data_IF_643141389524
#
_entry.id   IF_643141389524
#
_cell.length_a   1.000
_cell.length_b   1.000
_cell.length_c   1.000
_cell.angle_alpha   90.00
_cell.angle_beta   90.00
_cell.angle_gamma   90.00
#
_symmetry.space_group_name_H-M   'P 1'
#
loop_
_entity.id
_entity.type
_entity.pdbx_description
1 polymer ?
#
# COMPACT_ATOMS: atom_id res chain seq x y z
N UNK A 1 1.61 24.97 5.62
CA UNK A 1 0.28 24.24 6.73
C UNK A 1 -0.60 23.34 6.02
N UNK A 2 -0.95 22.56 6.45
CA UNK A 2 -2.38 21.73 6.47
C UNK A 2 -2.23 19.96 7.53
N UNK A 3 -2.10 19.94 8.65
CA UNK A 3 -2.14 18.74 8.99
C UNK A 3 -3.52 18.49 9.89
N UNK A 4 -4.45 17.69 8.85
CA UNK A 4 -5.69 17.69 9.78
C UNK A 4 -5.78 16.39 9.80
N UNK A 5 -4.98 15.85 11.36
CA UNK A 5 -5.46 14.77 11.54
C UNK A 5 -6.59 14.71 12.40
N UNK A 6 -7.65 13.34 11.72
CA UNK A 6 -8.96 13.18 12.41
C UNK A 6 -8.53 11.92 12.75
N UNK A 7 -9.01 11.85 14.22
CA UNK A 7 -8.96 11.23 15.27
C UNK A 7 -10.50 9.59 15.36
N UNK A 8 -10.05 8.86 14.54
CA UNK A 8 -11.09 7.97 14.23
C UNK A 8 -10.20 6.64 14.82
N UNK A 9 -9.52 6.84 15.99
CA UNK A 9 -8.84 5.51 16.52
C UNK A 9 -7.70 5.70 17.34
N UNK A 10 -6.78 5.49 18.27
CA UNK A 10 -5.67 6.00 18.86
C UNK A 10 -4.71 5.80 18.53
N UNK A 11 -4.44 5.90 17.21
CA UNK A 11 -3.74 6.67 16.38
C UNK A 11 -3.98 8.29 15.32
N UNK A 12 -2.25 8.18 15.24
CA UNK A 12 -2.28 9.75 14.29
C UNK A 12 -1.92 8.99 12.87
N UNK A 13 -3.01 9.65 11.84
CA UNK A 13 -2.43 9.26 10.61
C UNK A 13 -1.67 10.32 10.00
N UNK A 14 -0.63 10.26 9.35
CA UNK A 14 -0.07 11.17 8.27
C UNK A 14 0.55 10.43 7.25
N UNK A 15 -0.36 11.39 5.93
CA UNK A 15 0.16 11.03 4.76
C UNK A 15 1.00 11.52 3.95
N UNK A 16 2.40 10.76 3.68
CA UNK A 16 3.27 11.03 2.95
C UNK A 16 3.75 11.12 1.30
N UNK A 17 4.14 11.85 1.16
CA UNK A 17 3.90 12.49 -0.59
C UNK A 17 5.32 12.36 -1.21
N UNK A 18 5.68 11.12 -1.91
CA UNK A 18 7.16 11.36 -2.99
C UNK A 18 6.77 11.12 -3.99
N UNK A 19 7.72 11.97 -4.81
CA UNK A 19 8.27 11.94 -5.43
C UNK A 19 8.69 11.03 -6.93
N UNK A 20 8.13 10.57 -8.27
CA UNK A 20 8.65 9.85 -9.24
C UNK A 20 10.23 10.43 -9.26
N UNK A 21 11.22 9.50 -9.66
CA UNK A 21 12.14 10.20 -10.55
C UNK A 21 12.10 10.77 -11.77
N UNK A 22 12.88 11.40 -13.09
CA UNK A 22 12.63 11.62 -14.15
C UNK A 22 12.30 10.27 -14.86
N UNK A 23 13.60 9.47 -14.38
CA UNK A 23 13.11 8.48 -15.47
C UNK A 23 12.16 7.43 -15.11
N UNK A 24 11.53 7.02 -13.68
CA UNK A 24 10.58 6.90 -13.31
C UNK A 24 9.42 7.48 -13.86
N UNK A 25 9.00 8.52 -13.73
CA UNK A 25 7.76 9.78 -14.12
C UNK A 25 7.68 9.37 -16.22
N UNK A 26 8.90 9.29 -16.83
CA UNK A 26 9.02 9.11 -18.19
C UNK A 26 8.27 8.02 -18.76
N UNK A 27 8.91 6.90 -17.38
CA UNK A 27 8.29 5.31 -18.21
C UNK A 27 6.68 5.33 -17.63
N UNK A 28 6.39 6.07 -16.21
CA UNK A 28 4.94 5.80 -15.69
C UNK A 28 3.91 6.54 -16.81
N UNK A 29 4.40 7.88 -17.35
CA UNK A 29 3.60 8.57 -18.42
C UNK A 29 3.59 8.25 -19.48
N UNK A 30 4.36 6.96 -20.35
CA UNK A 30 4.14 6.03 -20.90
C UNK A 30 3.35 5.16 -21.05
N UNK A 31 3.30 4.57 -20.09
CA UNK A 31 2.34 3.56 -19.67
C UNK A 31 0.92 3.74 -19.03
N UNK A 32 0.96 4.66 -18.12
CA UNK A 32 -0.03 5.55 -18.37
C UNK A 32 -0.88 6.20 -19.24
N UNK A 33 -0.33 6.73 -20.66
CA UNK A 33 -1.03 6.92 -21.67
C UNK A 33 -1.77 5.84 -22.09
N UNK A 34 -1.55 4.80 -22.60
CA UNK A 34 -1.70 3.72 -23.20
C UNK A 34 -2.88 3.45 -22.46
N UNK A 35 -2.95 3.20 -21.25
CA UNK A 35 -3.57 2.77 -20.10
C UNK A 35 -4.53 3.46 -19.83
N UNK A 36 -4.83 4.93 -20.00
CA UNK A 36 -5.67 5.36 -19.86
C UNK A 36 -6.84 6.16 -21.17
N UNK A 37 -6.07 6.14 -22.19
CA UNK A 37 -6.99 6.37 -23.64
C UNK A 37 -7.69 5.34 -23.97
N UNK A 38 -7.15 4.62 -23.66
CA UNK A 38 -8.06 3.04 -23.80
C UNK A 38 -9.28 3.14 -22.91
N UNK A 39 -9.37 2.85 -21.97
CA UNK A 39 -10.26 3.32 -20.90
C UNK A 39 -11.04 4.33 -21.10
N UNK A 40 -10.64 5.32 -21.35
CA UNK A 40 -11.43 6.82 -22.34
C UNK A 40 -11.96 6.51 -23.55
N UNK A 41 -11.32 6.46 -24.32
CA UNK A 41 -12.25 5.72 -25.79
C UNK A 41 -13.22 4.80 -25.62
N UNK A 42 -12.82 3.64 -24.63
CA UNK A 42 -14.20 2.76 -24.37
C UNK A 42 -15.18 3.32 -23.19
N UNK A 43 -15.25 4.35 -22.51
CA UNK A 43 -15.83 4.89 -21.21
C UNK A 43 -16.23 4.01 -20.65
N UNK A 44 -15.09 3.03 -20.26
CA UNK A 44 -15.42 1.53 -19.18
C UNK A 44 -15.95 2.22 -17.89
N UNK A 45 -15.64 3.13 -17.20
CA UNK A 45 -15.88 3.32 -15.82
C UNK A 45 -17.27 3.95 -15.91
N UNK A 46 -17.63 4.69 -17.18
CA UNK A 46 -19.07 5.06 -17.31
C UNK A 46 -20.07 3.99 -17.82
N UNK A 47 -19.65 2.77 -18.61
CA UNK A 47 -20.45 2.18 -18.80
C UNK A 47 -21.14 1.33 -17.71
N UNK A 48 -19.77 0.71 -16.76
CA UNK A 48 -19.91 -0.80 -16.34
C UNK A 48 -19.46 -0.76 -14.80
N UNK A 49 -19.74 0.52 -14.28
CA UNK A 49 -19.71 1.14 -13.05
C UNK A 49 -18.25 0.34 -12.20
N UNK A 50 -19.09 0.11 -10.93
CA UNK A 50 -17.71 -0.47 -10.18
C UNK A 50 -17.14 -2.04 -11.06
N UNK A 51 -17.73 -2.91 -12.10
CA UNK A 51 -17.38 -3.81 -12.60
C UNK A 51 -16.45 -3.17 -14.22
N UNK A 52 -15.63 -1.73 -14.44
CA UNK A 52 -15.39 -1.90 -15.47
C UNK A 52 -13.53 -2.01 -15.22
N UNK A 53 -13.03 -2.59 -14.29
CA UNK A 53 -11.71 -2.91 -14.29
C UNK A 53 -12.00 -4.98 -14.78
N UNK A 54 -13.27 -5.23 -14.71
CA UNK A 54 -13.37 -6.60 -14.79
C UNK A 54 -13.32 -6.80 -16.16
N UNK A 55 -14.43 -5.68 -16.91
CA UNK A 55 -14.92 -5.66 -18.57
C UNK A 55 -13.47 -5.55 -19.17
N UNK A 56 -12.93 -4.55 -18.61
CA UNK A 56 -11.12 -4.61 -19.21
C UNK A 56 -10.66 -5.90 -19.24
N UNK A 57 -10.31 -6.79 -18.25
CA UNK A 57 -9.58 -7.43 -17.99
C UNK A 57 -10.42 -8.70 -19.31
N UNK A 58 -11.97 -9.08 -19.56
CA UNK A 58 -12.32 -9.43 -20.36
C UNK A 58 -12.10 -9.24 -21.67
N UNK A 59 -11.75 -7.69 -22.17
CA UNK A 59 -11.54 -7.45 -23.70
C UNK A 59 -10.07 -8.10 -23.69
N UNK A 60 -9.27 -8.07 -22.99
CA UNK A 60 -7.79 -8.18 -23.02
C UNK A 60 -7.90 -10.03 -23.58
N UNK A 61 -8.80 -10.36 -23.33
CA UNK A 61 -8.50 -12.14 -24.03
C UNK A 61 -8.58 -12.18 -25.37
N UNK A 62 -9.24 -11.12 -26.07
CA UNK A 62 -9.95 -11.40 -27.71
C UNK A 62 -9.32 -9.92 -28.38
N UNK A 63 -9.01 -8.63 -27.44
CA UNK A 63 -8.47 -7.50 -28.32
C UNK A 63 -6.92 -7.21 -28.11
N UNK A 64 -6.20 -7.23 -28.91
CA UNK A 64 -5.06 -6.59 -29.08
C UNK A 64 -4.81 -5.44 -27.91
N UNK A 65 -5.65 -4.39 -28.36
CA UNK A 65 -5.34 -2.96 -27.77
C UNK A 65 -5.56 -2.99 -26.07
N UNK A 66 -6.98 -3.70 -25.68
CA UNK A 66 -7.43 -4.14 -24.67
C UNK A 66 -5.95 -4.95 -23.99
N UNK A 67 -5.84 -5.66 -24.08
CA UNK A 67 -4.39 -6.38 -23.85
C UNK A 67 -2.93 -5.60 -23.84
N UNK A 68 -2.99 -4.79 -24.31
CA UNK A 68 -2.17 -3.60 -24.42
C UNK A 68 -2.09 -2.69 -22.90
N UNK A 69 -3.93 -2.30 -23.38
CA UNK A 69 -3.52 -1.51 -21.96
C UNK A 69 -3.80 -1.99 -20.82
N UNK A 70 -4.42 -3.29 -20.30
CA UNK A 70 -3.98 -3.79 -18.99
C UNK A 70 -2.77 -4.26 -18.89
N UNK A 71 -1.78 -4.86 -19.49
CA UNK A 71 -0.58 -5.09 -19.65
C UNK A 71 0.01 -3.49 -18.86
N UNK A 72 -0.25 -2.51 -19.90
CA UNK A 72 0.63 -0.89 -19.20
C UNK A 72 0.30 -0.86 -17.96
N UNK A 73 -1.40 -1.08 -17.44
CA UNK A 73 -1.78 -0.89 -15.95
C UNK A 73 -1.14 -1.86 -15.20
N UNK A 74 -0.63 -2.98 -15.45
CA UNK A 74 0.45 -3.44 -14.61
C UNK A 74 2.07 -3.53 -14.27
N UNK A 75 2.07 -2.96 -15.88
CA UNK A 75 3.46 -1.85 -15.36
C UNK A 75 3.84 -0.98 -14.82
N UNK A 76 2.73 0.02 -14.64
CA UNK A 76 2.30 0.96 -13.80
C UNK A 76 2.69 0.77 -12.44
N UNK A 77 1.75 -0.24 -11.99
CA UNK A 77 1.43 -0.67 -10.71
C UNK A 77 2.42 -1.37 -9.98
N UNK A 78 3.22 -1.96 -11.04
CA UNK A 78 4.88 -2.76 -10.68
C UNK A 78 5.86 -1.27 -10.35
N UNK A 79 5.78 -0.27 -11.21
CA UNK A 79 6.67 0.72 -10.84
C UNK A 79 6.65 1.80 -10.07
N UNK A 80 5.22 1.82 -9.90
CA UNK A 80 4.59 2.40 -8.50
C UNK A 80 4.93 1.99 -7.19
N UNK A 81 5.18 0.15 -7.32
CA UNK A 81 5.01 -0.12 -6.18
C UNK A 81 6.96 -0.24 -5.91
N UNK A 82 7.61 -0.29 -6.93
CA UNK A 82 9.46 0.01 -6.56
C UNK A 82 9.54 0.98 -7.09
N UNK A 83 9.22 2.03 -6.33
CA UNK A 83 9.71 3.47 -6.62
C UNK A 83 10.41 3.25 -5.47
N UNK A 84 11.52 4.08 -5.81
CA UNK A 84 12.65 4.55 -5.00
C UNK A 84 12.36 5.46 -3.72
N UNK A 85 11.64 6.40 -4.19
CA UNK A 85 11.36 7.85 -3.55
C UNK A 85 10.24 6.93 -2.28
N UNK A 86 9.93 5.46 -2.69
CA UNK A 86 9.01 5.17 -1.23
C UNK A 86 10.37 4.34 -0.58
N UNK A 87 11.31 3.57 -0.78
CA UNK A 87 11.98 2.85 -0.43
C UNK A 87 12.98 4.16 0.41
N UNK A 88 13.23 5.20 0.38
CA UNK A 88 14.13 6.37 0.70
C UNK A 88 12.84 6.86 2.13
N UNK A 89 11.78 6.83 1.45
CA UNK A 89 11.11 7.30 3.10
C UNK A 89 11.05 6.26 4.08
N UNK A 90 10.70 5.02 3.55
CA UNK A 90 10.94 3.81 4.49
C UNK A 90 12.11 4.01 4.85
N UNK A 91 13.22 4.05 4.84
CA UNK A 91 14.10 4.02 5.80
C UNK A 91 14.64 4.87 6.58
N UNK A 92 14.01 6.46 6.53
CA UNK A 92 13.96 7.35 7.45
C UNK A 92 13.01 6.89 8.13
N UNK A 93 11.93 6.43 7.79
CA UNK A 93 10.29 6.15 9.21
C UNK A 93 11.26 4.70 9.74
N UNK A 94 11.80 4.11 9.39
CA UNK A 94 12.81 2.79 9.91
C UNK A 94 13.80 3.75 10.88
N UNK A 95 14.77 4.12 10.69
CA UNK A 95 15.16 5.01 11.72
C UNK A 95 15.08 5.75 12.63
N UNK A 96 13.66 6.77 12.21
CA UNK A 96 12.85 7.25 13.49
C UNK A 96 12.50 6.34 14.20
N UNK A 97 12.03 5.35 13.88
CA UNK A 97 11.01 4.83 14.73
C UNK A 97 11.76 3.34 15.33
N UNK A 98 13.37 2.87 14.97
CA UNK A 98 14.42 1.95 15.37
C UNK A 98 14.39 1.19 16.91
N UNK A 99 13.43 1.99 17.26
CA UNK A 99 13.24 1.22 19.24
C UNK A 99 11.86 0.73 19.26
N UNK A 100 10.91 1.06 18.15
CA UNK A 100 9.26 0.56 18.33
C UNK A 100 9.22 -0.40 17.10
N UNK A 101 8.28 -0.69 17.59
CA UNK A 101 7.51 -2.18 16.92
C UNK A 101 6.98 -1.28 15.50
N UNK A 102 7.52 -1.84 14.50
CA UNK A 102 6.94 -1.24 13.02
C UNK A 102 6.16 -2.42 12.07
N UNK A 103 5.00 -2.02 11.44
CA UNK A 103 4.31 -3.08 10.56
C UNK A 103 4.57 -2.54 9.88
N UNK A 104 4.80 -3.08 8.29
CA UNK A 104 4.89 -2.19 7.07
C UNK A 104 3.89 -3.30 6.08
N UNK A 105 2.86 -2.49 5.45
CA UNK A 105 2.00 -3.10 4.60
C UNK A 105 1.89 -2.70 3.04
N UNK A 106 1.85 -3.65 2.31
CA UNK A 106 1.76 -3.89 1.01
C UNK A 106 0.68 -4.09 0.39
N UNK A 107 0.51 -3.73 -1.07
CA UNK A 107 -0.68 -4.48 -1.72
C UNK A 107 0.06 -5.72 -2.90
N UNK A 108 1.60 -5.97 -3.17
CA UNK A 108 1.97 -6.67 -3.68
C UNK A 108 3.17 -7.08 -3.12
N UNK A 109 2.90 -8.05 -3.74
CA UNK A 109 4.27 -9.48 -2.96
C UNK A 109 5.28 -8.99 -3.16
N UNK A 110 5.81 -8.56 -4.38
CA UNK A 110 6.90 -7.73 -4.96
C UNK A 110 7.27 -6.81 -4.37
N UNK A 111 6.80 -6.09 -3.48
CA UNK A 111 6.84 -5.13 -2.83
C UNK A 111 7.64 -5.30 -1.47
N UNK A 112 6.69 -6.16 -1.08
CA UNK A 112 7.48 -6.93 0.30
C UNK A 112 8.38 -7.77 0.20
N UNK A 113 8.63 -8.71 -0.51
CA UNK A 113 9.94 -9.27 -0.91
C UNK A 113 11.05 -8.15 -0.97
N UNK A 114 10.78 -7.21 -2.55
CA UNK A 114 11.70 -5.82 -2.28
C UNK A 114 12.05 -5.50 -0.61
N UNK A 115 11.21 -4.91 0.18
CA UNK A 115 11.47 -4.47 1.87
C UNK A 115 12.45 -5.39 2.00
N UNK A 116 11.34 -6.74 2.38
CA UNK A 116 12.21 -7.64 2.93
C UNK A 116 14.06 -7.88 2.79
N UNK A 117 14.10 -8.08 1.49
CA UNK A 117 15.34 -8.30 0.74
C UNK A 117 16.46 -6.84 1.17
N UNK A 118 15.86 -5.84 0.87
CA UNK A 118 16.81 -4.93 1.08
C UNK A 118 16.92 -4.17 2.81
N UNK A 119 16.20 -4.62 3.69
CA UNK A 119 15.82 -4.34 5.09
C UNK A 119 16.19 -5.17 6.19
N UNK A 120 16.51 -6.27 5.13
CA UNK A 120 16.58 -7.82 6.03
C UNK A 120 15.17 -8.08 7.19
N UNK A 121 14.08 -7.59 6.84
CA UNK A 121 12.80 -7.32 7.19
C UNK A 121 11.77 -8.88 6.91
N UNK A 122 11.48 -9.92 8.08
CA UNK A 122 10.57 -10.69 7.66
C UNK A 122 9.64 -10.27 6.73
N UNK A 123 8.99 -10.87 5.86
CA UNK A 123 7.76 -10.73 4.96
C UNK A 123 6.86 -12.02 5.18
N UNK A 124 5.67 -11.69 5.21
CA UNK A 124 4.15 -12.08 5.60
C UNK A 124 3.27 -11.79 4.24
N UNK A 125 3.64 -13.25 3.40
CA UNK A 125 2.58 -13.02 2.15
C UNK A 125 1.67 -14.49 2.20
N UNK A 126 0.75 -14.51 1.16
CA UNK A 126 0.07 -15.44 1.30
C UNK A 126 0.53 -16.99 0.79
N UNK A 127 1.96 -16.87 0.22
CA UNK A 127 2.78 -17.97 0.10
C UNK A 127 3.53 -18.06 1.28
N UNK A 128 3.43 -17.37 2.92
CA UNK A 128 4.17 -18.18 3.33
C UNK A 128 3.65 -18.90 4.39
N UNK A 129 4.19 -20.21 4.28
CA UNK A 129 3.46 -21.38 5.27
C UNK A 129 3.04 -21.07 6.82
N UNK A 130 1.87 -21.45 7.37
CA UNK A 130 1.32 -21.55 8.36
C UNK A 130 2.11 -21.09 9.94
N UNK A 131 3.44 -22.20 9.65
CA UNK A 131 4.53 -22.34 10.25
C UNK A 131 4.93 -21.03 10.94
N UNK A 132 5.72 -20.75 9.69
CA UNK A 132 6.70 -19.78 9.18
C UNK A 132 6.18 -18.68 9.52
N UNK A 133 5.14 -18.61 9.38
CA UNK A 133 4.12 -17.11 9.63
C UNK A 133 3.80 -16.80 11.56
N UNK A 134 3.49 -17.38 11.82
CA UNK A 134 3.40 -18.24 13.33
C UNK A 134 4.61 -18.14 14.23
N UNK A 135 5.92 -18.13 13.44
CA UNK A 135 7.14 -17.78 14.12
C UNK A 135 7.37 -16.52 13.96
N UNK A 136 7.05 -15.81 12.69
CA UNK A 136 7.66 -14.63 12.53
C UNK A 136 6.68 -13.64 13.39
N UNK A 137 5.44 -14.01 13.81
CA UNK A 137 4.33 -12.90 14.39
C UNK A 137 4.92 -13.26 16.45
N UNK A 138 5.24 -14.07 16.34
CA UNK A 138 5.66 -14.66 17.34
C UNK A 138 6.75 -14.10 18.13
N UNK A 139 7.84 -13.59 16.91
CA UNK A 139 9.10 -13.07 17.28
C UNK A 139 8.76 -11.23 17.12
N UNK A 140 8.10 -11.23 16.58
CA UNK A 140 7.53 -10.00 16.53
C UNK A 140 7.22 -9.67 18.14
N UNK A 141 6.01 -10.07 18.02
CA UNK A 141 5.48 -10.09 19.64
C UNK A 141 6.33 -10.11 20.90
N UNK A 142 7.24 -10.61 20.74
CA UNK A 142 8.54 -10.66 21.53
C UNK A 142 9.56 -9.80 21.66
N UNK A 143 9.55 -8.73 20.35
CA UNK A 143 10.08 -7.62 20.05
C UNK A 143 11.34 -8.10 19.75
N UNK A 144 11.80 -9.64 19.67
CA UNK A 144 12.83 -9.88 18.18
C UNK A 144 13.04 -9.48 17.09
N UNK A 145 11.80 -9.32 16.34
CA UNK A 145 12.04 -8.63 15.50
C UNK A 145 11.09 -7.20 15.54
N UNK A 146 11.88 -6.54 15.05
CA UNK A 146 11.50 -5.16 15.31
C UNK A 146 10.47 -4.51 14.18
N UNK A 147 10.80 -5.51 13.17
CA UNK A 147 9.62 -5.10 12.31
C UNK A 147 9.29 -6.34 11.44
N UNK A 148 8.17 -6.18 10.90
CA UNK A 148 7.41 -7.01 9.81
C UNK A 148 6.76 -6.52 8.58
N UNK A 149 7.32 -6.85 7.41
CA UNK A 149 6.55 -6.43 5.91
C UNK A 149 5.50 -7.69 5.56
N UNK A 150 4.29 -7.42 5.44
CA UNK A 150 3.02 -7.91 5.26
C UNK A 150 2.24 -7.47 3.48
N UNK A 151 1.99 -8.51 2.27
CA UNK A 151 1.37 -8.18 1.45
C UNK A 151 -0.21 -8.94 1.75
N UNK A 152 -1.01 -8.45 2.10
CA UNK A 152 -2.65 -8.92 1.64
C UNK A 152 -3.37 -10.28 1.76
N UNK A 153 -1.84 -10.61 3.27
CA UNK A 153 -2.29 -12.20 4.01
C UNK A 153 -1.90 -12.12 4.97
N UNK A 154 -2.45 -11.01 5.94
CA UNK A 154 -3.29 -11.47 7.30
C UNK A 154 -4.55 -11.11 7.72
N UNK A 155 -5.71 -11.17 6.28
CA UNK A 155 -6.89 -11.12 6.09
C UNK A 155 -7.70 -12.65 6.47
N UNK A 156 -8.55 -12.61 7.88
CA UNK A 156 -8.85 -13.36 8.61
C UNK A 156 -8.55 -14.15 9.42
N UNK A 157 -8.55 -14.75 10.53
CA UNK A 157 -8.38 -15.44 11.50
C UNK A 157 -7.10 -15.52 12.18
N UNK A 158 -6.41 -14.39 11.90
CA UNK A 158 -5.14 -14.25 12.45
C UNK A 158 -4.76 -13.23 13.70
N UNK A 159 -4.38 -13.45 14.55
CA UNK A 159 -3.60 -12.44 16.03
C UNK A 159 -2.81 -11.45 15.37
N UNK A 160 -2.68 -10.44 14.99
CA UNK A 160 -1.51 -9.20 14.66
C UNK A 160 -1.26 -8.86 16.14
N UNK A 161 0.32 -9.18 16.41
CA UNK A 161 0.76 -8.83 17.31
C UNK A 161 0.65 -6.97 17.40
N UNK A 162 0.31 -6.29 18.84
CA UNK A 162 0.84 -4.53 18.95
C UNK A 162 1.82 -3.87 18.55
N UNK A 163 1.51 -2.69 17.59
CA UNK A 163 2.66 -2.35 16.96
C UNK A 163 2.29 -0.97 17.02
N UNK A 164 3.41 0.19 17.19
CA UNK A 164 3.48 1.44 17.50
C UNK A 164 3.02 2.28 16.52
N UNK A 165 3.48 1.78 14.88
CA UNK A 165 3.71 2.16 13.89
C UNK A 165 3.45 1.27 13.33
N UNK A 166 2.52 2.05 12.06
CA UNK A 166 1.98 0.99 10.89
C UNK A 166 2.45 2.25 9.54
N UNK A 167 3.12 1.71 8.56
CA UNK A 167 3.50 2.16 7.33
C UNK A 167 2.53 0.85 6.29
N UNK A 168 1.61 2.19 5.02
CA UNK A 168 0.87 1.78 4.34
C UNK A 168 1.82 1.84 3.17
N UNK A 169 2.80 1.44 2.04
CA UNK A 169 3.33 1.71 1.05
C UNK A 169 2.54 1.30 0.05
N UNK A 170 1.90 2.69 -0.52
CA UNK A 170 0.80 2.61 -1.87
C UNK A 170 -0.34 3.08 -1.33
N UNK A 171 -1.46 3.76 -2.23
CA UNK A 171 -2.31 4.41 -1.79
C UNK A 171 -3.83 3.09 -2.60
N UNK A 172 -3.98 2.74 -1.96
CA UNK A 172 -4.82 1.32 -2.10
C UNK A 172 -6.27 1.40 -1.51
N UNK A 173 -7.21 0.65 -1.89
CA UNK A 173 -9.30 1.02 -1.49
C UNK A 173 -8.56 -0.08 -0.18
N UNK A 174 -8.52 -1.29 -0.15
CA UNK A 174 -8.38 -2.35 0.85
C UNK A 174 -7.49 -1.84 2.19
N UNK A 175 -6.68 -0.97 1.85
CA UNK A 175 -5.66 -0.44 3.41
C UNK A 175 -6.37 -0.09 4.45
N UNK A 176 -7.28 0.62 4.87
CA UNK A 176 -8.26 0.88 5.20
C UNK A 176 -9.45 0.13 5.90
N UNK A 177 -9.64 -0.89 5.33
CA UNK A 177 -10.21 -1.65 5.65
C UNK A 177 -9.55 -2.62 6.98
N UNK A 178 -8.31 -2.82 6.01
CA UNK A 178 -7.09 -4.04 6.86
C UNK A 178 -6.88 -2.83 8.05
N UNK A 179 -6.63 -1.29 8.21
CA UNK A 179 -6.28 -0.31 8.84
C UNK A 179 -7.39 -0.37 10.66
N UNK A 180 -8.38 -0.59 9.49
CA UNK A 180 -9.66 -0.43 10.89
C UNK A 180 -9.52 -1.89 11.53
N UNK A 181 -9.27 -3.14 10.70
CA UNK A 181 -8.53 -4.23 11.27
C UNK A 181 -7.45 -4.18 12.35
N UNK A 182 -6.71 -2.99 11.64
CA UNK A 182 -5.17 -2.87 12.80
C UNK A 182 -5.75 -1.50 13.77
N UNK A 183 -6.87 -1.34 13.71
CA UNK A 183 -6.94 -0.67 15.32
C UNK A 183 -6.62 -1.59 16.59
N UNK A 184 -6.96 -2.25 16.46
CA UNK A 184 -6.70 -3.36 17.32
C UNK A 184 -5.56 -3.66 17.99
N UNK A 185 -4.37 -3.37 17.03
CA UNK A 185 -2.92 -3.82 16.83
C UNK A 185 -2.17 -2.29 17.23
N UNK A 186 -2.87 -1.82 16.42
CA UNK A 186 -2.08 0.02 16.74
C UNK A 186 -2.41 0.33 18.34
N UNK A 187 -1.24 0.28 19.28
CA UNK A 187 -1.58 0.69 20.54
C UNK A 187 -0.82 1.79 21.09
N UNK A 188 -1.43 2.41 21.88
CA UNK A 188 -0.43 3.91 22.26
C UNK A 188 0.51 2.76 23.71
N UNK A 189 1.47 3.37 23.75
CA UNK A 189 2.62 3.29 24.87
C UNK A 189 3.35 4.22 25.37
N UNK A 190 3.20 4.12 26.66
CA UNK A 190 3.54 5.00 27.51
C UNK A 190 3.87 6.96 26.94
N UNK A 191 2.51 6.92 26.65
CA UNK A 191 1.98 8.15 26.29
C UNK A 191 2.07 8.61 25.38
N UNK A 192 3.15 7.96 23.98
CA UNK A 192 3.05 8.26 22.67
C UNK A 192 1.54 7.60 21.70
N UNK A 193 1.20 8.42 21.44
CA UNK A 193 0.36 7.83 20.31
C UNK A 193 1.00 7.07 19.43
N UNK A 194 0.23 6.13 18.61
CA UNK A 194 0.33 5.03 17.85
C UNK A 194 0.41 6.30 16.45
N UNK A 195 1.12 5.36 15.76
CA UNK A 195 1.14 6.23 13.90
C UNK A 195 0.85 5.17 12.85
N UNK A 196 0.47 6.08 11.48
CA UNK A 196 0.10 5.24 10.45
C UNK A 196 0.63 6.36 9.56
N UNK A 197 1.31 5.66 8.87
CA UNK A 197 1.65 6.62 7.51
C UNK A 197 1.41 6.06 6.24
N UNK A 198 0.89 7.08 5.65
CA UNK A 198 0.42 6.10 4.42
C UNK A 198 1.30 7.17 3.15
N UNK A 199 2.06 6.28 2.42
CA UNK A 199 3.19 6.54 1.34
C UNK A 199 2.56 6.45 0.20
N UNK A 200 2.34 7.69 -0.19
CA UNK A 200 1.84 7.47 -1.57
C UNK A 200 2.91 8.39 -3.04
N UNK A 201 2.57 8.07 -4.40
CA UNK A 201 3.19 8.80 -5.56
C UNK A 201 2.87 10.13 -5.61
N UNK A 202 3.57 11.05 -5.59
CA UNK A 202 2.45 12.70 -6.68
C UNK A 202 2.31 12.20 -7.77
N UNK A 203 0.94 12.83 -7.92
CA UNK A 203 0.80 13.01 -9.69
C UNK A 203 0.40 11.35 -9.86
N UNK A 204 0.33 10.34 -9.74
CA UNK A 204 -0.31 8.94 -9.70
C UNK A 204 -1.77 8.79 -9.24
N UNK A 205 -1.71 7.37 -10.26
CA UNK A 205 -3.21 6.49 -9.58
C UNK A 205 -2.93 6.50 -8.05
N UNK A 206 -2.13 6.42 -7.62
CA UNK A 206 -2.01 6.46 -6.10
C UNK A 206 -2.48 7.61 -5.52
N UNK A 207 -2.20 8.74 -5.86
CA UNK A 207 -2.80 10.15 -5.24
C UNK A 207 -4.16 10.24 -5.46
N UNK A 208 -4.75 9.80 -6.93
CA UNK A 208 -6.35 10.05 -7.28
C UNK A 208 -6.87 9.05 -6.28
N UNK A 209 -6.36 8.08 -6.15
CA UNK A 209 -7.26 6.87 -5.08
C UNK A 209 -7.24 7.48 -3.88
N UNK A 210 -6.17 7.95 -3.31
CA UNK A 210 -6.13 8.46 -1.81
C UNK A 210 -6.41 9.83 -2.13
N UNK A 211 -7.20 10.62 -2.74
CA UNK A 211 -7.96 11.97 -2.64
C UNK A 211 -9.49 10.80 -2.47
N UNK A 212 -10.14 10.22 -3.76
CA UNK A 212 -11.18 10.10 -3.38
C UNK A 212 -11.52 8.83 -2.63
N UNK A 213 -11.05 8.60 -1.29
CA UNK A 213 -10.74 7.58 -0.20
C UNK A 213 -11.39 8.91 0.60
N UNK A 214 -10.84 10.29 0.22
CA UNK A 214 -10.57 11.90 1.48
C UNK A 214 -12.52 11.81 1.37
N UNK A 215 -12.66 12.00 0.11
CA UNK A 215 -13.94 12.64 -0.31
C UNK A 215 -14.96 11.72 0.58
N UNK A 216 -14.62 10.40 0.52
CA UNK A 216 -15.80 9.47 1.34
C UNK A 216 -15.88 9.83 3.14
N UNK A 217 -15.03 10.53 3.38
CA UNK A 217 -15.39 10.71 4.53
C UNK A 217 -15.98 12.25 4.91
N UNK A 218 -16.21 13.09 4.32
CA UNK A 218 -16.34 14.43 4.66
C UNK A 218 -18.13 14.07 3.96
N UNK A 219 -18.34 13.07 3.75
CA UNK A 219 -19.79 12.88 3.23
C UNK A 219 -20.67 11.48 4.26
N UNK A 220 -19.75 10.83 4.45
CA UNK A 220 -20.18 10.00 5.61
C UNK A 220 -20.05 10.63 7.16
#
# INVERSE_FOLDING_TARGET
EDLVGQQLANYRTQRLRVNLSPDERIQYDADYAIYINFVRERQLPRRHGAGWLMELMRLSTFEPQARRAFLARQRLLRQLASCEGKFTLLDELLREYVTERILIFTEQNTMAYAVAARYLIPAITHETAVAERKNILEHFQTGRYRAVVTSRALNEGIDVPEAKVAIVLGGTSGAREYIQRLGRVLRKVENREAMLFEVIARKTIEEGRAQRRRRKREVD
#
